data_IF_834482100041
#
_entry.id   IF_834482100041
#
_cell.length_a   1.000
_cell.length_b   1.000
_cell.length_c   1.000
_cell.angle_alpha   90.00
_cell.angle_beta   90.00
_cell.angle_gamma   90.00
#
_symmetry.space_group_name_H-M   'P 1'
#
loop_
_entity.id
_entity.type
_entity.pdbx_description
1 polymer ?
#
# COMPACT_ATOMS: atom_id res chain seq x y z
N UNK A 1 -8.91 5.95 -16.00
CA UNK A 1 -7.88 5.81 -14.19
C UNK A 1 -8.05 4.86 -14.21
N UNK A 2 -6.91 4.17 -14.85
CA UNK A 2 -6.22 2.65 -14.44
C UNK A 2 -5.69 2.69 -13.49
N UNK A 3 -5.83 1.27 -12.43
CA UNK A 3 -4.75 0.87 -11.33
C UNK A 3 -4.37 -0.12 -11.81
N UNK A 4 -3.14 -0.67 -11.51
CA UNK A 4 -2.02 -1.59 -11.73
C UNK A 4 -1.69 -2.17 -10.20
N UNK A 5 -2.46 -3.43 -10.06
CA UNK A 5 -1.84 -4.03 -8.59
C UNK A 5 -0.37 -4.41 -8.67
N UNK A 6 0.16 -3.96 -7.82
CA UNK A 6 1.92 -4.14 -7.52
C UNK A 6 2.05 -5.24 -6.90
N UNK A 7 1.63 -5.24 -5.73
CA UNK A 7 1.58 -6.40 -4.70
C UNK A 7 0.56 -6.29 -3.88
N UNK A 8 0.24 -7.18 -3.18
CA UNK A 8 -0.89 -7.61 -2.18
C UNK A 8 -0.27 -8.85 -1.02
N UNK A 9 -0.48 -8.41 0.29
CA UNK A 9 -0.13 -9.45 1.32
C UNK A 9 -1.37 -9.15 2.25
N UNK A 10 -1.83 -10.50 3.08
CA UNK A 10 -2.56 -10.91 4.08
C UNK A 10 -2.10 -11.30 5.38
N UNK A 11 -2.34 -10.82 6.79
CA UNK A 11 -1.65 -11.33 7.71
C UNK A 11 -3.02 -12.07 8.11
N UNK A 12 -2.23 -13.11 9.17
CA UNK A 12 -3.22 -14.56 9.98
C UNK A 12 -4.58 -13.63 10.58
N UNK A 13 -4.57 -12.67 10.91
CA UNK A 13 -5.75 -11.80 11.69
C UNK A 13 -6.66 -11.44 10.66
N UNK A 14 -6.11 -11.62 9.42
CA UNK A 14 -6.89 -11.14 8.05
C UNK A 14 -7.20 -9.61 7.40
N UNK A 15 -6.57 -9.18 8.38
CA UNK A 15 -5.99 -7.26 7.98
C UNK A 15 -5.33 -7.77 6.51
N UNK A 16 -5.34 -7.35 5.23
CA UNK A 16 -5.51 -6.93 4.03
C UNK A 16 -4.45 -5.52 3.40
N UNK A 17 -3.30 -5.70 2.83
CA UNK A 17 -2.32 -4.50 2.71
C UNK A 17 -2.25 -4.77 0.86
N UNK A 18 -2.35 -3.94 -0.14
CA UNK A 18 -2.18 -3.38 -0.70
C UNK A 18 -1.59 -2.50 -1.31
N UNK A 19 -0.87 -2.17 -2.56
CA UNK A 19 0.02 -1.35 -2.82
C UNK A 19 -0.57 -1.37 -4.21
N UNK A 20 -0.92 -0.09 -4.83
CA UNK A 20 -1.58 -0.24 -6.24
C UNK A 20 -0.88 1.27 -7.14
N UNK A 21 -0.19 1.12 -8.28
CA UNK A 21 0.19 2.15 -9.65
C UNK A 21 -1.04 2.78 -10.05
N UNK A 22 -1.16 3.85 -9.57
CA UNK A 22 -2.08 4.94 -10.05
C UNK A 22 -1.54 5.23 -11.92
N UNK A 23 -1.61 4.51 -12.91
CA UNK A 23 -1.34 4.99 -13.97
C UNK A 23 -1.62 6.51 -14.56
N UNK A 24 -1.53 7.40 -13.96
CA UNK A 24 -1.68 8.74 -14.31
C UNK A 24 -0.41 9.18 -14.50
N UNK A 25 -0.28 9.67 -16.36
CA UNK A 25 1.08 9.18 -16.86
C UNK A 25 2.09 11.02 -15.93
N UNK A 26 1.78 11.78 -15.04
CA UNK A 26 2.35 12.80 -14.45
C UNK A 26 2.73 12.39 -13.39
N UNK A 27 2.36 11.47 -12.54
CA UNK A 27 2.56 11.64 -11.30
C UNK A 27 3.66 10.09 -10.76
N UNK A 28 3.57 9.34 -11.17
CA UNK A 28 3.93 7.88 -11.01
C UNK A 28 3.34 7.74 -9.29
N UNK A 29 2.15 7.90 -9.66
CA UNK A 29 1.53 7.73 -7.64
C UNK A 29 1.21 6.38 -7.79
N UNK A 30 1.77 5.92 -6.38
CA UNK A 30 1.77 4.54 -5.63
C UNK A 30 0.70 4.80 -4.29
N UNK A 31 -0.24 4.05 -4.37
CA UNK A 31 -1.49 3.98 -2.91
C UNK A 31 -1.17 2.44 -2.23
N UNK A 32 -0.89 3.21 -1.26
CA UNK A 32 -0.46 1.75 -0.44
C UNK A 32 -1.80 2.15 0.63
N UNK A 33 -2.82 0.86 0.97
CA UNK A 33 -4.39 0.86 1.48
C UNK A 33 -3.86 -0.39 2.48
N UNK A 34 -4.37 -0.17 3.89
CA UNK A 34 -4.59 -1.70 4.89
C UNK A 34 -5.76 -1.47 4.87
N UNK A 35 -6.57 -3.28 5.00
CA UNK A 35 -7.97 -2.82 5.19
C UNK A 35 -7.87 -3.64 6.34
N UNK A 36 -8.77 -3.85 7.48
CA UNK A 36 -9.58 -4.40 7.89
C UNK A 36 -10.91 -4.81 8.15
N UNK A 37 -11.55 -5.47 8.60
CA UNK A 37 -13.09 -5.47 8.92
C UNK A 37 -13.76 -4.19 9.17
N UNK A 38 -13.19 -3.63 10.04
CA UNK A 38 -13.49 -2.02 11.05
C UNK A 38 -12.83 -1.06 10.27
N UNK A 39 -11.76 -1.66 9.84
CA UNK A 39 -10.88 0.23 9.40
C UNK A 39 -10.05 -0.36 7.95
N UNK A 40 -10.33 1.18 7.49
CA UNK A 40 -9.51 0.92 6.29
C UNK A 40 -8.71 2.14 6.40
N UNK A 41 -7.55 2.12 5.69
CA UNK A 41 -6.45 3.39 5.75
C UNK A 41 -5.70 3.14 4.58
N UNK A 42 -4.78 4.07 4.45
CA UNK A 42 -4.21 4.07 2.97
C UNK A 42 -3.33 5.73 2.95
N UNK A 43 -2.25 5.63 2.55
CA UNK A 43 -1.42 6.45 1.81
C UNK A 43 -0.81 6.37 0.60
N UNK A 44 -0.59 7.86 -0.05
CA UNK A 44 0.22 7.89 -1.26
C UNK A 44 1.35 8.23 -0.90
N UNK A 45 1.99 7.94 -2.03
CA UNK A 45 3.47 8.58 -2.50
C UNK A 45 4.21 8.29 -3.90
N UNK A 46 4.85 9.21 -4.46
CA UNK A 46 5.47 8.98 -5.70
C UNK A 46 6.82 8.08 -6.09
N UNK A 47 6.70 7.08 -6.79
CA UNK A 47 7.57 6.26 -7.54
C UNK A 47 8.41 6.94 -8.03
N UNK A 48 9.72 7.01 -7.89
CA UNK A 48 11.06 7.49 -8.35
C UNK A 48 11.32 7.03 -9.58
N UNK A 49 10.72 5.90 -10.34
CA UNK A 49 10.64 5.90 -11.73
C UNK A 49 9.10 5.11 -12.41
N UNK A 50 8.88 5.02 -13.25
CA UNK A 50 7.37 4.84 -13.44
C UNK A 50 7.59 2.48 -13.82
N UNK A 51 6.84 1.96 -12.89
CA UNK A 51 6.50 0.77 -12.59
C UNK A 51 6.13 -0.11 -13.49
N UNK A 52 6.02 0.02 -14.67
CA UNK A 52 5.86 -0.69 -15.96
C UNK A 52 6.57 -2.10 -15.85
N UNK A 53 8.03 -2.31 -15.50
CA UNK A 53 8.63 -2.91 -15.25
C UNK A 53 8.72 -3.65 -14.07
N UNK A 54 7.80 -3.16 -13.44
CA UNK A 54 7.77 -3.72 -11.66
C UNK A 54 8.64 -2.63 -11.14
N UNK A 55 8.63 -2.46 -9.56
CA UNK A 55 8.57 -1.45 -8.62
C UNK A 55 10.48 -1.45 -8.37
N UNK A 56 10.77 -0.10 -8.34
CA UNK A 56 11.99 0.21 -8.12
C UNK A 56 12.49 -0.19 -6.34
N UNK A 57 13.78 -0.83 -6.11
CA UNK A 57 13.79 -1.56 -4.74
C UNK A 57 13.77 -0.70 -4.13
N UNK A 58 14.24 0.36 -3.70
CA UNK A 58 13.79 1.74 -2.49
C UNK A 58 11.86 1.99 -2.57
N UNK A 59 11.06 2.01 -3.75
CA UNK A 59 10.03 2.47 -3.74
C UNK A 59 9.31 1.24 -2.90
N UNK A 60 9.74 0.08 -3.42
CA UNK A 60 9.29 -1.22 -3.19
C UNK A 60 9.83 -1.71 -1.59
N UNK A 61 10.83 -1.23 -1.06
CA UNK A 61 11.27 -0.64 0.29
C UNK A 61 10.01 0.05 1.29
N UNK A 62 10.26 1.50 0.82
CA UNK A 62 8.88 2.08 0.83
C UNK A 62 7.78 1.95 1.09
N UNK A 63 7.11 1.26 0.39
CA UNK A 63 5.67 0.91 0.34
C UNK A 63 5.71 -0.02 1.08
N UNK A 64 6.40 -1.45 1.55
CA UNK A 64 6.23 -2.27 2.46
C UNK A 64 6.20 -1.18 4.09
N UNK A 65 7.36 -0.16 4.45
CA UNK A 65 7.45 0.37 5.47
C UNK A 65 6.03 0.96 5.58
N UNK A 66 5.42 1.41 4.81
CA UNK A 66 4.27 2.25 4.63
C UNK A 66 3.11 1.41 5.42
N UNK A 67 3.00 -0.09 4.65
CA UNK A 67 2.39 -0.81 4.63
C UNK A 67 2.39 -1.08 6.01
N UNK A 68 3.70 -1.76 6.58
CA UNK A 68 3.37 -1.99 7.88
C UNK A 68 3.12 -0.86 9.03
N UNK A 69 3.37 0.49 9.12
CA UNK A 69 2.57 1.25 9.75
C UNK A 69 1.24 1.48 9.46
N UNK A 70 0.43 1.46 7.63
CA UNK A 70 -0.85 1.25 7.91
C UNK A 70 -1.19 -0.02 8.78
N UNK A 71 -1.23 -1.14 8.62
CA UNK A 71 -0.83 -2.37 9.44
C UNK A 71 -1.45 -2.02 11.00
N UNK A 72 -0.27 -1.32 11.58
CA UNK A 72 -0.21 -1.24 12.80
C UNK A 72 -0.99 -0.10 13.56
N UNK A 73 -1.65 0.67 12.35
CA UNK A 73 -2.91 1.80 13.05
C UNK A 73 -4.15 0.84 12.58
N UNK A 74 -4.43 0.06 11.40
CA UNK A 74 -5.21 0.00 11.50
C UNK A 74 -5.53 -1.41 12.79
N UNK A 75 -4.89 -1.90 12.89
CA UNK A 75 -4.54 -2.73 14.40
C UNK A 75 -4.65 -2.31 15.32
N UNK A 76 -4.09 -1.00 15.96
CA UNK A 76 -4.47 0.06 17.13
C UNK A 76 -5.98 0.07 17.16
N UNK A 77 -6.83 0.44 15.29
CA UNK A 77 -8.69 0.92 15.74
C UNK A 77 -8.94 -0.30 15.53
N UNK A 78 -8.37 -1.67 16.37
CA UNK A 78 -9.39 -3.18 16.44
C UNK A 78 -9.20 -2.71 18.10
N UNK A 79 -8.81 -2.08 18.28
CA UNK A 79 -8.92 -2.12 20.28
C UNK A 79 -8.01 -2.97 21.06
N UNK A 80 -7.36 -3.48 20.37
CA UNK A 80 -6.29 -4.91 21.00
C UNK A 80 -4.97 -3.99 21.47
N UNK A 81 -4.92 -3.55 22.81
CA UNK A 81 -4.02 -3.17 23.59
C UNK A 81 -4.06 -3.74 24.91
#
# INVERSE_FOLDING_TARGET
MSKSLMWTAKDARGLTVQCLFNEDARSYEMTVSAQSARACRSEAFLASTEPVFGMDPNDRALSVQVADRLMHDAARSLGDF
#
